data_IF_040381054743
#
_entry.id   IF_040381054743
#
_cell.length_a   1.000
_cell.length_b   1.000
_cell.length_c   1.000
_cell.angle_alpha   90.00
_cell.angle_beta   90.00
_cell.angle_gamma   90.00
#
_symmetry.space_group_name_H-M   'P 1'
#
loop_
_entity.id
_entity.type
_entity.pdbx_description
1 polymer ?
#
# COMPACT_ATOMS: atom_id res chain seq x y z
N UNK A 1 47.11 15.05 -41.99
CA UNK A 1 46.73 14.66 -40.60
C UNK A 1 45.89 15.14 -39.88
N UNK A 2 44.68 14.37 -39.73
CA UNK A 2 43.27 14.90 -39.70
C UNK A 2 43.34 15.13 -37.51
N UNK A 3 42.83 15.72 -36.95
CA UNK A 3 42.60 15.98 -35.61
C UNK A 3 40.76 16.35 -35.97
N UNK A 4 39.86 15.31 -35.90
CA UNK A 4 38.18 16.04 -35.74
C UNK A 4 37.69 15.81 -34.47
N UNK A 5 37.83 17.05 -33.56
CA UNK A 5 37.74 16.88 -32.01
C UNK A 5 36.39 16.22 -32.43
N UNK A 6 35.94 15.37 -31.88
CA UNK A 6 34.69 15.14 -31.93
C UNK A 6 33.78 14.74 -30.52
N UNK A 7 32.52 15.50 -30.52
CA UNK A 7 31.41 15.47 -29.95
C UNK A 7 31.53 16.69 -28.23
N UNK A 8 30.68 17.32 -28.86
CA UNK A 8 30.19 18.06 -27.81
C UNK A 8 28.80 17.01 -27.84
N UNK A 9 28.32 16.03 -27.20
CA UNK A 9 27.16 15.52 -26.39
C UNK A 9 26.37 16.46 -25.16
N UNK A 10 25.74 17.37 -25.52
CA UNK A 10 24.60 17.93 -24.78
C UNK A 10 23.25 17.19 -25.17
N UNK A 11 23.04 15.99 -24.62
CA UNK A 11 22.48 15.47 -25.01
C UNK A 11 21.65 14.48 -23.52
N UNK A 12 21.49 15.16 -22.26
CA UNK A 12 21.05 14.08 -21.33
C UNK A 12 19.53 14.18 -21.15
N UNK A 13 19.00 13.44 -22.25
CA UNK A 13 17.40 13.35 -21.93
C UNK A 13 16.72 13.27 -20.54
N UNK A 14 15.42 14.10 -20.09
CA UNK A 14 14.86 14.21 -19.07
C UNK A 14 13.56 13.65 -19.91
N UNK A 15 13.58 11.89 -18.86
CA UNK A 15 12.58 11.30 -19.36
C UNK A 15 10.92 11.97 -19.17
N UNK A 16 10.04 11.95 -20.07
CA UNK A 16 8.70 12.57 -20.10
C UNK A 16 7.75 11.42 -18.79
N UNK A 17 7.26 12.61 -18.08
CA UNK A 17 6.41 11.53 -16.50
C UNK A 17 6.27 12.18 -15.68
N UNK A 18 5.95 13.30 -14.91
CA UNK A 18 5.87 13.57 -13.61
C UNK A 18 6.50 12.64 -12.72
N UNK A 19 7.36 13.34 -11.72
CA UNK A 19 7.48 12.42 -10.26
C UNK A 19 6.30 12.86 -9.83
N UNK A 20 6.00 11.25 -9.66
CA UNK A 20 4.94 11.07 -8.44
C UNK A 20 5.21 12.04 -7.55
N UNK A 21 4.43 12.51 -7.05
CA UNK A 21 4.05 13.14 -5.57
C UNK A 21 5.50 12.04 -4.92
N UNK A 22 6.59 12.32 -4.49
CA UNK A 22 7.30 11.70 -3.35
C UNK A 22 6.34 11.66 -2.28
N UNK A 23 5.56 10.65 -1.62
CA UNK A 23 4.76 10.27 -0.52
C UNK A 23 5.69 10.54 0.48
N UNK A 24 5.89 11.50 0.87
CA UNK A 24 7.61 11.36 2.11
C UNK A 24 6.89 10.56 3.40
N UNK A 25 6.17 10.71 3.71
CA UNK A 25 5.23 10.24 4.90
C UNK A 25 5.23 8.78 4.71
N UNK A 26 4.67 7.94 3.78
CA UNK A 26 5.24 6.78 3.53
C UNK A 26 6.51 5.91 3.80
N UNK A 27 7.10 6.90 2.90
CA UNK A 27 8.72 6.80 3.08
C UNK A 27 9.17 6.74 3.94
N UNK A 28 8.68 7.64 5.17
CA UNK A 28 9.57 7.64 6.08
C UNK A 28 9.09 6.52 7.05
N UNK A 29 7.70 6.27 7.15
CA UNK A 29 7.27 4.82 7.72
C UNK A 29 7.31 3.26 7.63
N UNK A 30 7.83 3.27 6.34
CA UNK A 30 8.37 2.32 5.59
C UNK A 30 9.80 2.32 5.84
N UNK A 31 10.43 3.33 6.52
CA UNK A 31 12.17 3.49 6.56
C UNK A 31 11.84 3.30 8.09
N UNK A 32 11.03 3.63 9.36
CA UNK A 32 10.95 3.56 10.75
C UNK A 32 10.99 2.14 10.72
N UNK A 33 9.92 1.74 10.54
CA UNK A 33 9.59 0.24 10.50
C UNK A 33 10.52 -0.79 10.23
N UNK A 34 11.13 -0.59 9.15
CA UNK A 34 12.35 -1.07 8.29
C UNK A 34 13.51 -1.16 9.38
N UNK A 35 13.81 0.14 9.76
CA UNK A 35 15.31 0.15 11.03
C UNK A 35 14.50 -0.46 12.29
N UNK A 36 13.63 -0.93 12.85
CA UNK A 36 12.97 -1.71 13.89
C UNK A 36 12.75 -2.91 13.87
N UNK A 37 13.16 -3.36 12.55
CA UNK A 37 13.33 -4.73 11.57
C UNK A 37 11.58 -5.35 11.61
N UNK A 38 10.64 -4.32 11.69
CA UNK A 38 9.18 -4.93 11.93
C UNK A 38 8.84 -5.04 10.09
N UNK A 39 9.63 -5.41 9.13
CA UNK A 39 9.25 -5.45 7.75
C UNK A 39 10.34 -6.25 7.60
N UNK A 40 10.63 -7.78 8.50
CA UNK A 40 11.50 -8.46 7.92
C UNK A 40 10.62 -9.98 7.58
N UNK A 41 10.90 -10.81 6.42
CA UNK A 41 10.06 -11.58 5.96
C UNK A 41 8.74 -11.59 5.06
N UNK A 42 8.76 -10.10 4.72
CA UNK A 42 7.44 -9.56 3.95
C UNK A 42 7.74 -9.82 2.43
N UNK A 43 7.04 -10.67 1.51
CA UNK A 43 6.78 -10.66 0.30
C UNK A 43 6.56 -9.52 -0.33
N UNK A 44 7.87 -8.86 -1.07
CA UNK A 44 7.47 -7.69 -2.14
C UNK A 44 7.25 -7.85 -3.16
N UNK A 45 6.18 -7.44 -3.73
CA UNK A 45 5.55 -7.27 -4.99
C UNK A 45 6.32 -7.13 -6.54
N UNK A 46 6.45 -7.70 -7.59
CA UNK A 46 7.25 -6.98 -8.27
C UNK A 46 6.57 -6.17 -9.25
N UNK A 47 6.70 -5.52 -10.29
CA UNK A 47 5.94 -4.52 -11.43
C UNK A 47 5.29 -5.34 -11.77
N UNK A 48 4.86 -6.41 -12.57
CA UNK A 48 3.83 -7.14 -13.26
C UNK A 48 2.32 -7.16 -12.16
N UNK A 49 2.96 -8.08 -11.06
CA UNK A 49 1.95 -7.91 -10.01
C UNK A 49 1.13 -6.58 -9.29
N UNK A 50 2.02 -5.38 -9.87
CA UNK A 50 1.76 -4.27 -9.03
C UNK A 50 0.67 -3.54 -10.43
N UNK A 51 1.15 -3.69 -11.37
CA UNK A 51 0.68 -3.37 -12.91
C UNK A 51 -1.12 -4.02 -13.09
N UNK A 52 -0.84 -5.48 -12.05
CA UNK A 52 -2.44 -5.88 -12.04
C UNK A 52 -3.16 -5.33 -11.14
N UNK A 53 -2.92 -4.63 -9.29
CA UNK A 53 -3.23 -4.09 -9.03
C UNK A 53 -3.90 -2.47 -9.09
N UNK A 54 -2.89 -1.75 -9.93
CA UNK A 54 -3.47 -0.64 -10.24
C UNK A 54 -4.61 -0.75 -11.33
N UNK A 55 -4.61 -1.25 -11.96
CA UNK A 55 -6.36 -1.59 -12.41
C UNK A 55 -7.84 -1.31 -11.42
N UNK A 56 -6.99 -1.56 -10.35
CA UNK A 56 -8.17 -1.14 -8.92
C UNK A 56 -7.95 0.24 -8.61
N UNK A 57 -9.12 0.31 -8.19
CA UNK A 57 -9.52 1.64 -7.50
C UNK A 57 -8.47 1.85 -6.08
N UNK A 58 -7.00 1.92 -5.83
CA UNK A 58 -6.31 1.78 -4.56
C UNK A 58 -5.42 3.23 -4.62
N UNK A 59 -5.06 3.08 -3.09
CA UNK A 59 -4.39 3.97 -3.12
C UNK A 59 -3.04 3.73 -3.47
N UNK A 60 -2.53 5.20 -3.63
CA UNK A 60 -0.97 5.04 -4.06
C UNK A 60 0.36 4.77 -3.00
N UNK A 61 -0.18 5.11 -1.59
CA UNK A 61 0.78 4.79 -0.53
C UNK A 61 0.70 3.13 -0.19
N UNK A 62 -0.58 2.79 -0.50
CA UNK A 62 -0.71 1.52 -0.26
C UNK A 62 0.52 0.67 -1.20
N UNK A 63 -0.02 0.70 -2.26
CA UNK A 63 1.14 0.46 -3.57
C UNK A 63 2.56 0.72 -3.33
N UNK A 64 2.91 2.12 -2.81
CA UNK A 64 4.14 2.10 -2.46
C UNK A 64 4.38 0.92 -1.88
N UNK A 65 3.88 0.54 -0.30
CA UNK A 65 4.50 -0.05 0.77
C UNK A 65 4.57 -1.23 -0.20
N UNK A 66 3.43 -2.24 -0.66
CA UNK A 66 3.72 -3.84 -1.60
C UNK A 66 4.82 -3.71 -2.00
N UNK A 67 5.33 -2.68 -3.02
CA UNK A 67 6.51 -2.45 -3.97
C UNK A 67 7.96 -2.12 -2.67
N UNK A 68 7.95 -1.39 -1.55
CA UNK A 68 9.08 -1.29 -0.79
C UNK A 68 9.52 -1.94 0.34
N UNK A 69 8.19 -2.84 1.11
CA UNK A 69 7.74 -3.12 2.24
C UNK A 69 7.32 -4.68 1.93
N UNK A 70 6.51 -4.68 1.25
CA UNK A 70 6.01 -6.11 1.03
C UNK A 70 4.51 -6.46 1.95
N UNK A 71 3.93 -7.58 1.67
CA UNK A 71 2.77 -8.47 2.34
C UNK A 71 3.06 -9.29 2.59
N UNK A 72 2.37 -9.65 4.00
CA UNK A 72 3.09 -10.40 5.02
C UNK A 72 2.36 -10.23 6.66
N UNK A 73 3.20 -10.70 7.15
CA UNK A 73 2.58 -10.59 8.75
C UNK A 73 3.44 -9.61 9.51
N UNK A 74 3.02 -8.74 9.89
CA UNK A 74 3.44 -7.30 10.61
C UNK A 74 3.48 -8.24 12.02
N UNK A 75 4.68 -7.29 12.98
CA UNK A 75 4.58 -7.67 14.48
C UNK A 75 3.90 -6.98 15.08
N UNK A 76 2.93 -5.84 14.42
CA UNK A 76 2.10 -4.93 15.17
C UNK A 76 0.79 -5.88 15.10
N UNK A 77 0.57 -6.02 16.80
CA UNK A 77 -1.38 -6.72 16.82
C UNK A 77 -1.78 -8.00 16.20
N UNK A 78 -0.97 -8.78 15.46
CA UNK A 78 -1.15 -9.82 14.52
C UNK A 78 -1.11 -9.31 13.23
N UNK A 79 -1.37 -8.27 12.32
CA UNK A 79 -1.75 -7.97 11.36
C UNK A 79 -1.10 -8.51 10.27
N UNK A 80 -1.62 -9.20 9.37
CA UNK A 80 -1.31 -9.84 8.41
C UNK A 80 -1.82 -8.54 7.38
N UNK A 81 -0.71 -8.43 6.07
CA UNK A 81 -0.82 -7.86 5.27
C UNK A 81 -1.88 -8.65 3.84
N UNK A 82 -2.34 -8.78 3.22
CA UNK A 82 -2.64 -9.16 1.61
C UNK A 82 -1.77 -8.49 1.00
N UNK A 83 -1.36 -9.72 -0.45
CA UNK A 83 -0.77 -9.07 -1.36
C UNK A 83 -1.72 -8.70 -2.25
N UNK A 84 -3.11 -8.66 -2.46
CA UNK A 84 -4.14 -7.85 -2.96
C UNK A 84 -4.96 -7.97 -2.45
N UNK A 85 -6.00 -6.31 -2.55
CA UNK A 85 -7.33 -6.60 -1.80
C UNK A 85 -8.05 -7.81 -1.95
N UNK A 86 -9.11 -8.31 -1.16
CA UNK A 86 -10.28 -9.51 -0.91
C UNK A 86 -11.03 -8.25 -0.87
N UNK A 87 -12.44 -8.81 -1.90
CA UNK A 87 -14.04 -8.48 -1.86
C UNK A 87 -14.50 -8.82 -0.43
N UNK A 88 -15.81 -7.73 -0.48
CA UNK A 88 -16.34 -8.18 0.69
C UNK A 88 -17.15 -9.17 0.76
N UNK A 89 -17.31 -9.67 0.03
CA UNK A 89 -18.62 -11.05 -0.37
C UNK A 89 -17.77 -11.89 -0.30
N UNK A 90 -16.58 -12.28 -0.88
CA UNK A 90 -15.19 -13.18 -0.75
C UNK A 90 -15.35 -13.38 0.65
N UNK A 91 -15.17 -12.18 1.68
CA UNK A 91 -14.65 -12.44 3.03
C UNK A 91 -15.72 -12.66 3.91
N UNK A 92 -16.83 -11.93 3.98
CA UNK A 92 -18.08 -11.94 4.73
C UNK A 92 -19.44 -12.75 4.34
N UNK A 93 -19.53 -13.09 3.01
CA UNK A 93 -20.33 -13.64 2.64
C UNK A 93 -21.85 -13.44 2.16
N UNK A 94 -21.54 -11.71 2.11
CA UNK A 94 -22.70 -10.56 1.74
C UNK A 94 -22.12 -9.77 1.26
N UNK A 95 -23.30 -9.18 0.45
CA UNK A 95 -22.78 -8.08 -0.55
C UNK A 95 -22.66 -6.80 0.31
N UNK A 96 -21.61 -5.88 -0.30
CA UNK A 96 -21.58 -4.46 0.20
C UNK A 96 -21.67 -3.53 -1.16
N UNK A 97 -21.81 -3.88 -2.13
CA UNK A 97 -21.56 -3.18 -3.47
C UNK A 97 -20.38 -2.69 -3.74
N UNK A 98 -19.30 -3.40 -3.64
CA UNK A 98 -18.04 -3.33 -3.86
C UNK A 98 -17.56 -2.14 -2.81
N UNK A 99 -17.84 -2.08 -2.18
CA UNK A 99 -17.85 -0.62 -1.01
C UNK A 99 -16.19 -0.52 -0.66
N UNK A 100 -15.94 -1.58 0.38
CA UNK A 100 -15.15 -2.05 0.81
C UNK A 100 -13.94 -3.02 0.19
N UNK A 101 -12.02 -2.68 0.09
CA UNK A 101 -11.61 -3.77 -0.33
C UNK A 101 -10.50 -3.93 0.55
N UNK A 102 -10.65 -5.17 1.13
CA UNK A 102 -10.29 -5.71 2.48
C UNK A 102 -8.80 -5.72 2.06
N UNK A 103 -7.43 -4.87 2.88
CA UNK A 103 -6.41 -5.35 2.58
C UNK A 103 -5.32 -6.08 3.85
N UNK A 104 -5.97 -5.81 5.08
CA UNK A 104 -5.36 -6.78 5.92
C UNK A 104 -6.49 -7.37 7.12
N UNK A 105 -6.10 -8.66 7.86
CA UNK A 105 -6.77 -8.89 9.11
C UNK A 105 -5.71 -8.81 10.52
N UNK A 106 -6.37 -8.76 11.01
CA UNK A 106 -6.08 -8.66 13.22
C UNK A 106 -6.15 -9.86 13.53
N UNK A 107 -5.06 -10.79 14.58
CA UNK A 107 -5.20 -11.94 14.95
C UNK A 107 -6.73 -12.43 15.82
N UNK A 108 -7.70 -10.85 15.82
CA UNK A 108 -8.83 -11.28 16.24
C UNK A 108 -9.84 -11.58 14.92
N UNK A 109 -9.32 -11.46 14.17
CA UNK A 109 -10.19 -12.17 13.05
C UNK A 109 -10.79 -10.65 12.11
N UNK A 110 -10.79 -9.54 12.74
CA UNK A 110 -11.24 -8.00 11.98
C UNK A 110 -10.23 -7.48 10.62
N UNK A 111 -10.79 -7.40 9.91
CA UNK A 111 -10.60 -6.63 8.91
C UNK A 111 -10.47 -5.68 9.02
N UNK A 112 -9.03 -4.80 7.45
CA UNK A 112 -8.91 -3.76 7.85
C UNK A 112 -9.53 -3.47 6.08
N UNK A 113 -10.11 -2.60 5.61
CA UNK A 113 -10.53 -1.74 3.93
C UNK A 113 -10.51 -0.63 3.83
N UNK A 114 -10.24 -0.69 2.70
CA UNK A 114 -10.34 0.99 2.03
C UNK A 114 -11.84 1.54 1.80
N UNK A 115 -12.10 2.36 2.41
CA UNK A 115 -13.64 2.62 1.89
C UNK A 115 -13.71 3.38 0.60
N UNK A 116 -14.00 2.56 -0.33
CA UNK A 116 -14.34 2.89 -1.65
C UNK A 116 -14.97 4.52 -1.96
N UNK A 117 -16.36 4.44 -1.08
CA UNK A 117 -17.29 5.57 -1.00
C UNK A 117 -16.91 7.09 -0.10
N UNK A 118 -15.97 6.81 0.63
CA UNK A 118 -15.28 7.64 1.45
C UNK A 118 -13.33 7.77 1.25
N UNK A 119 -13.33 8.42 -0.10
CA UNK A 119 -11.95 9.07 -0.25
C UNK A 119 -11.02 7.43 0.01
N UNK A 120 -11.59 6.48 0.22
CA UNK A 120 -10.41 5.50 0.21
C UNK A 120 -9.52 5.37 1.75
N UNK A 121 -10.36 6.09 2.50
CA UNK A 121 -10.50 6.23 3.90
C UNK A 121 -9.87 4.47 4.91
N UNK A 122 -9.71 4.40 5.38
CA UNK A 122 -9.16 3.20 6.18
C UNK A 122 -10.13 2.80 7.40
N UNK A 123 -10.73 1.94 7.22
CA UNK A 123 -12.03 1.38 8.40
C UNK A 123 -11.41 0.04 8.31
N UNK A 124 -12.19 -0.20 10.07
CA UNK A 124 -11.97 -1.78 10.30
C UNK A 124 -13.40 -2.26 10.59
N UNK A 125 -13.28 -3.43 9.89
CA UNK A 125 -14.46 -4.19 9.63
C UNK A 125 -14.66 -5.30 10.32
N UNK A 126 -15.07 -5.30 12.12
CA UNK A 126 -15.41 -6.75 13.12
C UNK A 126 -15.80 -7.69 12.05
N UNK A 127 -14.95 -8.66 13.16
CA UNK A 127 -15.61 -10.67 12.25
C UNK A 127 -16.77 -10.57 12.90
N UNK A 128 -17.28 -9.65 13.97
CA UNK A 128 -19.04 -9.97 14.46
C UNK A 128 -19.67 -8.74 13.66
N UNK A 129 -20.80 -9.03 13.80
CA UNK A 129 -21.90 -7.90 13.10
C UNK A 129 -22.31 -6.47 14.15
N UNK A 130 -21.06 -6.11 14.56
CA UNK A 130 -20.47 -4.99 15.63
C UNK A 130 -20.29 -3.80 14.19
N UNK A 131 -20.45 -2.40 14.39
CA UNK A 131 -20.14 -1.67 13.20
C UNK A 131 -18.71 -1.47 12.57
N UNK A 132 -18.90 -1.23 11.60
CA UNK A 132 -17.51 -1.06 11.10
C UNK A 132 -16.98 1.09 11.29
N UNK A 133 -15.74 0.88 11.47
CA UNK A 133 -15.25 2.21 12.43
C UNK A 133 -14.13 2.56 11.67
N UNK A 134 -14.05 4.10 11.03
CA UNK A 134 -13.27 4.49 10.75
C UNK A 134 -11.99 4.53 11.55
N UNK A 135 -10.56 4.02 10.94
CA UNK A 135 -9.62 4.00 11.71
C UNK A 135 -8.24 4.41 10.91
N UNK A 136 -8.42 5.15 9.85
CA UNK A 136 -7.56 6.07 9.32
C UNK A 136 -8.49 6.81 8.34
N UNK A 137 -7.49 8.52 7.74
CA UNK A 137 -7.91 9.20 6.81
C UNK A 137 -7.33 8.35 5.24
N UNK A 138 -6.42 8.13 6.10
CA UNK A 138 -5.70 7.21 4.33
C UNK A 138 -4.60 5.87 4.97
N UNK A 139 -4.08 5.12 3.78
CA UNK A 139 -2.99 4.19 4.38
C UNK A 139 -1.82 4.73 5.44
N UNK A 140 -1.01 5.71 4.83
CA UNK A 140 0.02 5.98 5.85
C UNK A 140 -0.93 6.62 7.29
N UNK A 141 -1.57 7.16 6.99
CA UNK A 141 -2.44 7.67 8.38
C UNK A 141 -2.54 6.13 9.30
N UNK A 142 -3.17 5.56 8.81
CA UNK A 142 -3.18 3.67 9.49
C UNK A 142 -2.13 3.09 9.91
N UNK A 143 -0.71 3.23 8.85
CA UNK A 143 0.50 2.74 9.65
C UNK A 143 1.14 3.53 10.54
N UNK A 144 1.05 5.25 10.51
CA UNK A 144 1.50 6.19 11.39
C UNK A 144 1.01 5.77 13.10
N UNK A 145 -0.02 5.56 12.87
CA UNK A 145 -1.18 5.09 14.36
C UNK A 145 -0.90 3.59 14.62
N UNK A 146 0.01 2.89 14.00
CA UNK A 146 0.78 1.36 14.30
C UNK A 146 2.29 1.93 14.95
N UNK A 147 2.75 3.07 15.09
CA UNK A 147 4.06 2.88 15.50
C UNK A 147 4.02 3.96 16.61
N UNK A 148 3.28 4.60 17.17
CA UNK A 148 2.96 4.79 18.51
C UNK A 148 2.33 3.82 19.40
#
# INVERSE_FOLDING_TARGET
MQEVDTTTLTAGFVPLGTLQPVLPAIEECITRWRNDGRLDGLLRLGAEELLALCRDDLPADYLRFLSEAGAGPLPADGLVMFCCPLDFDEVYGREDGGRYAIFATDAGGACYAFDRVDALAVVRIPATGEPITPVGGDFTAFLSGLLD
#
